data_IF_064933901655
#
_entry.id   IF_064933901655
#
_cell.length_a   1.000
_cell.length_b   1.000
_cell.length_c   1.000
_cell.angle_alpha   90.00
_cell.angle_beta   90.00
_cell.angle_gamma   90.00
#
_symmetry.space_group_name_H-M   'P 1'
#
loop_
_entity.id
_entity.type
_entity.pdbx_description
1 polymer ?
#
# COMPACT_ATOMS: atom_id res chain seq x y z
N UNK A 1 8.05 -4.60 5.32
CA UNK A 1 7.35 -3.91 5.99
C UNK A 1 5.64 -3.92 5.27
N UNK A 2 5.93 -3.00 4.38
CA UNK A 2 4.80 -2.90 3.76
C UNK A 2 4.02 -4.20 3.28
N UNK A 3 4.97 -5.30 2.10
CA UNK A 3 4.14 -6.31 1.50
C UNK A 3 4.07 -7.09 2.35
N UNK A 4 5.03 -7.51 3.93
CA UNK A 4 4.18 -8.25 4.62
C UNK A 4 3.18 -7.88 5.64
N UNK A 5 3.02 -6.69 5.66
CA UNK A 5 1.49 -6.21 6.16
C UNK A 5 0.46 -6.49 5.32
N UNK A 6 0.59 -6.37 3.99
CA UNK A 6 -0.30 -6.56 2.68
C UNK A 6 -0.38 -8.27 2.36
N UNK A 7 0.48 -9.01 2.54
CA UNK A 7 -0.16 -10.40 2.92
C UNK A 7 -0.95 -10.82 4.08
N UNK A 8 0.19 -10.56 5.39
CA UNK A 8 -1.02 -10.83 6.29
C UNK A 8 -2.53 -9.88 6.38
N UNK A 9 -2.58 -9.24 5.99
CA UNK A 9 -4.00 -8.42 5.95
C UNK A 9 -4.74 -9.87 5.08
N UNK A 10 -4.27 -10.27 3.44
CA UNK A 10 -4.40 -10.99 3.08
C UNK A 10 -5.28 -12.35 3.33
N UNK A 11 -4.42 -12.82 4.33
CA UNK A 11 -5.12 -13.84 5.29
C UNK A 11 -5.98 -13.82 6.20
N UNK A 12 -6.59 -12.64 6.20
CA UNK A 12 -7.90 -12.21 6.55
C UNK A 12 -7.78 -11.59 8.60
N UNK A 13 -6.74 -11.33 8.47
CA UNK A 13 -6.38 -11.07 10.38
C UNK A 13 -5.79 -9.39 9.85
N UNK A 14 -5.94 -9.06 11.46
CA UNK A 14 -6.03 -7.24 11.84
C UNK A 14 -4.36 -7.43 11.68
N UNK A 15 -4.09 -6.00 11.54
CA UNK A 15 -1.95 -5.46 11.58
C UNK A 15 -2.68 -4.55 12.53
N UNK A 16 -1.31 -4.43 13.94
CA UNK A 16 -0.45 -3.21 14.49
C UNK A 16 0.16 -2.55 13.42
N UNK A 17 0.49 -1.31 13.32
CA UNK A 17 1.70 -0.90 13.28
C UNK A 17 2.28 0.92 13.56
N UNK A 18 3.33 0.70 13.21
CA UNK A 18 3.67 2.08 14.28
C UNK A 18 4.20 2.66 13.39
N UNK A 19 3.73 4.05 13.23
CA UNK A 19 4.19 5.29 12.41
C UNK A 19 4.95 6.60 13.28
N UNK A 20 4.98 5.86 14.58
CA UNK A 20 6.06 7.07 15.51
C UNK A 20 7.41 7.13 14.99
N UNK A 21 7.78 8.31 15.28
CA UNK A 21 9.37 8.88 14.96
C UNK A 21 10.37 8.04 14.85
N UNK A 22 10.81 7.31 16.14
CA UNK A 22 11.81 6.35 15.75
C UNK A 22 11.78 5.21 15.11
N UNK A 23 10.67 4.56 14.21
CA UNK A 23 10.65 3.60 13.90
C UNK A 23 11.04 4.49 11.90
N UNK A 24 10.09 5.40 12.02
CA UNK A 24 9.91 6.00 10.28
C UNK A 24 11.15 6.58 10.05
N UNK A 25 11.85 7.30 11.36
CA UNK A 25 13.06 8.00 11.19
C UNK A 25 14.16 7.15 10.31
N UNK A 26 13.94 5.96 10.52
CA UNK A 26 15.37 4.82 9.86
C UNK A 26 14.72 4.46 8.75
N UNK A 27 13.59 4.54 8.10
CA UNK A 27 12.91 4.21 6.57
C UNK A 27 14.90 5.17 5.58
N UNK A 28 14.79 4.32 4.66
CA UNK A 28 15.81 4.91 3.69
C UNK A 28 15.40 6.27 3.08
N UNK A 29 16.04 7.08 2.67
CA UNK A 29 15.93 8.49 1.47
C UNK A 29 15.39 7.74 0.52
N UNK A 30 14.26 8.67 -0.05
CA UNK A 30 14.23 8.20 -1.26
C UNK A 30 14.90 8.77 -2.41
N UNK A 31 15.16 8.91 -3.12
CA UNK A 31 15.83 9.19 -4.77
C UNK A 31 15.26 10.72 -5.05
N UNK A 32 16.19 11.28 -5.10
CA UNK A 32 16.05 13.08 -6.03
C UNK A 32 14.94 13.20 -7.55
N UNK A 33 15.60 12.07 -8.19
CA UNK A 33 15.54 12.12 -9.58
C UNK A 33 14.38 10.52 -9.58
N UNK A 34 13.43 10.83 -10.35
CA UNK A 34 12.47 10.05 -10.78
C UNK A 34 12.68 9.51 -12.24
N UNK A 35 12.88 8.66 -12.78
CA UNK A 35 12.52 7.85 -14.20
C UNK A 35 11.99 6.57 -14.76
N UNK A 36 11.56 6.62 -15.96
CA UNK A 36 10.85 5.21 -15.86
C UNK A 36 11.79 4.31 -16.75
N UNK A 37 11.86 3.22 -16.29
CA UNK A 37 12.59 2.25 -16.80
C UNK A 37 11.97 1.28 -17.78
N UNK A 38 12.44 0.05 -18.35
CA UNK A 38 12.38 -0.91 -18.92
C UNK A 38 11.65 -2.23 -18.28
N UNK A 39 11.68 -2.32 -17.00
CA UNK A 39 11.52 -2.80 -16.18
C UNK A 39 9.75 -3.67 -15.97
N UNK A 40 9.57 -5.08 -16.08
CA UNK A 40 8.11 -5.61 -15.85
C UNK A 40 7.87 -5.91 -15.02
N UNK A 41 6.98 -5.80 -13.59
CA UNK A 41 6.90 -6.47 -13.09
C UNK A 41 5.43 -7.57 -13.53
N UNK A 42 5.87 -8.46 -13.52
CA UNK A 42 5.08 -9.60 -13.97
C UNK A 42 4.22 -9.96 -12.52
N UNK A 43 2.93 -9.79 -12.34
CA UNK A 43 1.95 -9.86 -11.02
C UNK A 43 1.77 -11.46 -11.25
N UNK A 44 1.83 -12.71 -10.15
CA UNK A 44 1.08 -13.95 -9.97
C UNK A 44 0.00 -13.43 -9.48
N UNK A 45 -0.75 -14.25 -10.03
CA UNK A 45 -2.05 -14.99 -9.38
C UNK A 45 -2.20 -15.30 -7.82
N UNK A 46 -1.36 -15.01 -7.29
CA UNK A 46 -1.42 -15.25 -5.65
C UNK A 46 -1.55 -14.02 -4.44
N UNK A 47 -1.94 -14.44 -3.52
CA UNK A 47 -1.72 -13.86 -2.56
C UNK A 47 -0.22 -13.21 -2.15
N UNK A 48 0.80 -14.13 -2.54
CA UNK A 48 2.26 -14.13 -1.60
C UNK A 48 2.84 -13.49 -2.94
N UNK A 49 2.31 -13.72 -4.44
CA UNK A 49 2.75 -12.55 -5.64
C UNK A 49 2.62 -11.64 -5.66
N UNK A 50 1.17 -11.43 -4.91
CA UNK A 50 0.94 -9.82 -5.20
C UNK A 50 1.99 -8.63 -3.91
N UNK A 51 2.42 -9.47 -2.57
CA UNK A 51 2.77 -8.89 -1.58
C UNK A 51 4.40 -9.04 -2.48
N UNK A 52 5.19 -9.98 -3.19
CA UNK A 52 6.06 -9.96 -3.59
C UNK A 52 6.61 -8.83 -4.55
N UNK A 53 5.66 -8.57 -5.47
CA UNK A 53 5.28 -7.30 -6.32
C UNK A 53 4.88 -6.13 -5.91
N UNK A 54 4.56 -5.90 -5.32
CA UNK A 54 4.44 -4.92 -3.93
C UNK A 54 5.91 -4.53 -3.42
N UNK A 55 6.48 -5.43 -2.87
CA UNK A 55 7.95 -5.06 -2.58
C UNK A 55 8.83 -4.70 -3.67
N UNK A 56 8.48 -5.59 -4.16
CA UNK A 56 9.68 -5.42 -6.07
C UNK A 56 9.37 -3.85 -6.12
N UNK A 57 8.26 -3.11 -6.33
CA UNK A 57 7.72 -1.90 -6.90
C UNK A 57 8.25 -0.72 -5.85
N UNK A 58 7.78 -1.05 -4.04
CA UNK A 58 8.50 -0.31 -3.55
C UNK A 58 9.90 -0.27 -3.61
N UNK A 59 10.50 -0.81 -3.29
CA UNK A 59 12.18 -0.93 -3.79
C UNK A 59 12.62 -0.03 -4.89
N UNK A 60 11.94 -0.53 -6.19
CA UNK A 60 12.15 0.53 -7.18
C UNK A 60 12.15 1.97 -7.20
N UNK A 61 11.09 2.56 -6.27
CA UNK A 61 10.86 3.80 -5.82
C UNK A 61 11.65 4.11 -5.27
N UNK A 62 12.30 3.51 -4.14
CA UNK A 62 13.12 3.55 -3.38
C UNK A 62 14.66 4.38 -4.22
N UNK A 63 14.72 4.29 -5.09
CA UNK A 63 15.43 3.74 -6.18
C UNK A 63 15.35 5.16 -7.12
N UNK A 64 14.40 5.93 -7.26
CA UNK A 64 14.00 6.49 -7.87
C UNK A 64 13.10 5.69 -9.77
N UNK A 65 13.28 4.72 -9.71
CA UNK A 65 12.98 4.06 -10.72
C UNK A 65 11.24 3.39 -10.96
N UNK A 66 10.65 3.48 -11.92
CA UNK A 66 9.44 3.88 -11.60
C UNK A 66 8.98 2.38 -13.27
N UNK A 67 9.02 1.35 -12.92
CA UNK A 67 8.75 0.56 -13.65
C UNK A 67 7.10 0.67 -14.26
N UNK A 68 7.04 -0.44 -15.52
CA UNK A 68 6.11 -1.07 -16.11
C UNK A 68 5.36 -2.17 -14.90
N UNK A 69 4.29 -2.35 -15.35
CA UNK A 69 3.68 -3.76 -14.21
C UNK A 69 2.89 -4.63 -15.79
N UNK A 70 2.93 -5.93 -15.42
CA UNK A 70 1.94 -6.97 -16.35
C UNK A 70 0.93 -7.42 -15.26
N UNK A 71 -0.29 -7.52 -15.17
CA UNK A 71 -1.57 -8.18 -14.63
C UNK A 71 -2.34 -9.07 -15.65
N UNK A 72 -1.50 -9.47 -16.71
CA UNK A 72 -2.34 -10.50 -17.09
C UNK A 72 -2.72 -11.81 -16.82
N UNK A 73 -1.80 -12.02 -15.83
CA UNK A 73 -1.83 -13.62 -14.88
C UNK A 73 -2.89 -13.68 -13.96
N UNK A 74 -3.20 -12.10 -13.29
CA UNK A 74 -4.38 -12.03 -12.07
C UNK A 74 -5.70 -11.94 -13.17
N UNK A 75 -6.23 -13.31 -12.41
CA UNK A 75 -7.89 -13.81 -12.49
C UNK A 75 -8.60 -12.47 -12.50
N UNK A 76 -9.44 -12.56 -13.71
CA UNK A 76 -10.20 -11.16 -13.87
C UNK A 76 -11.30 -11.40 -12.82
N UNK A 77 -12.09 -9.94 -12.78
CA UNK A 77 -12.90 -9.44 -12.00
C UNK A 77 -14.25 -11.00 -11.89
N UNK A 78 -15.03 -10.99 -10.82
CA UNK A 78 -15.98 -11.92 -10.97
C UNK A 78 -15.69 -13.67 -10.85
N UNK A 79 -14.25 -14.25 -11.08
CA UNK A 79 -13.78 -15.31 -11.10
C UNK A 79 -14.02 -15.73 -9.57
N UNK A 80 -14.39 -17.14 -9.41
CA UNK A 80 -14.59 -17.78 -8.32
C UNK A 80 -13.24 -17.97 -7.50
N UNK A 81 -13.67 -17.48 -6.47
CA UNK A 81 -12.25 -17.73 -5.19
C UNK A 81 -12.64 -19.25 -4.75
N UNK A 82 -11.15 -20.22 -4.52
CA UNK A 82 -11.43 -21.21 -4.16
C UNK A 82 -11.46 -21.65 -2.40
N UNK A 83 -10.60 -20.88 -2.16
CA UNK A 83 -10.01 -20.93 -0.61
C UNK A 83 -11.40 -19.79 0.53
N UNK A 84 -11.80 -18.97 0.37
CA UNK A 84 -12.78 -18.20 1.15
C UNK A 84 -14.08 -17.95 0.83
N UNK A 85 -14.72 -18.60 -0.36
CA UNK A 85 -16.03 -18.41 -0.98
C UNK A 85 -16.03 -16.91 -1.52
N UNK A 86 -16.97 -16.38 -2.48
CA UNK A 86 -16.86 -15.24 -3.58
C UNK A 86 -15.85 -14.85 -4.96
N UNK A 87 -16.12 -13.88 -4.70
CA UNK A 87 -15.34 -13.43 -6.36
C UNK A 87 -13.76 -12.65 -6.21
N UNK A 88 -13.31 -12.54 -7.19
CA UNK A 88 -12.29 -12.08 -7.14
C UNK A 88 -12.45 -10.49 -7.78
N UNK A 89 -11.59 -9.64 -7.40
CA UNK A 89 -11.76 -8.46 -7.57
C UNK A 89 -11.22 -7.80 -8.82
N UNK A 90 -10.17 -8.28 -9.51
CA UNK A 90 -9.37 -8.62 -10.61
C UNK A 90 -8.43 -7.90 -10.31
N UNK A 91 -7.34 -7.37 -10.89
CA UNK A 91 -6.00 -6.84 -11.12
C UNK A 91 -6.32 -5.36 -10.28
N UNK A 92 -7.45 -4.52 -10.84
CA UNK A 92 -7.62 -3.37 -10.79
C UNK A 92 -7.41 -2.70 -9.40
N UNK A 93 -7.43 -2.86 -8.10
CA UNK A 93 -7.50 -2.68 -6.37
C UNK A 93 -5.83 -2.85 -6.38
N UNK A 94 -4.97 -3.53 -7.10
CA UNK A 94 -3.29 -4.15 -7.13
C UNK A 94 -2.53 -2.65 -7.83
N UNK A 95 -3.46 -2.45 -9.18
CA UNK A 95 -2.62 -1.50 -9.92
C UNK A 95 -3.33 0.04 -9.28
N UNK A 96 -4.12 0.02 -8.27
CA UNK A 96 -4.36 1.21 -7.77
C UNK A 96 -3.27 1.59 -6.90
N UNK A 97 -3.50 0.85 -5.56
CA UNK A 97 -2.11 0.82 -4.82
C UNK A 97 -0.70 1.16 -5.63
N UNK A 98 -0.47 0.50 -6.54
CA UNK A 98 0.66 0.42 -7.91
C UNK A 98 0.95 2.26 -8.05
N UNK A 99 -0.30 2.92 -8.81
CA UNK A 99 -0.90 4.13 -9.05
C UNK A 99 -0.53 5.42 -7.56
N UNK A 100 -0.84 4.84 -6.77
CA UNK A 100 -0.80 5.54 -5.32
C UNK A 100 0.42 5.94 -5.02
N UNK A 101 1.31 4.54 -4.27
CA UNK A 101 2.34 4.67 -4.55
C UNK A 101 3.54 4.82 -5.26
N UNK A 102 3.30 5.49 -6.53
CA UNK A 102 4.50 6.22 -7.49
C UNK A 102 4.30 7.73 -7.27
N UNK A 103 2.64 8.19 -7.16
CA UNK A 103 2.21 9.47 -6.44
C UNK A 103 3.08 10.00 -5.42
N UNK A 104 2.40 8.77 -4.55
CA UNK A 104 3.75 9.11 -2.96
C UNK A 104 4.62 9.55 -2.85
N UNK A 105 5.47 8.71 -3.58
CA UNK A 105 7.21 8.56 -3.90
C UNK A 105 7.69 9.40 -4.43
N UNK A 106 7.55 9.66 -5.33
CA UNK A 106 7.64 10.73 -6.16
C UNK A 106 7.14 12.65 -5.69
N UNK A 107 6.14 12.09 -4.64
CA UNK A 107 6.02 13.58 -3.67
C UNK A 107 6.73 13.80 -2.65
N UNK A 108 7.39 12.63 -2.48
CA UNK A 108 8.44 12.35 -1.00
C UNK A 108 9.81 12.70 -1.59
N UNK A 109 10.36 13.00 -3.19
CA UNK A 109 11.28 13.04 -3.60
C UNK A 109 12.98 13.57 -3.13
N UNK A 110 13.96 12.93 -2.87
CA UNK A 110 14.91 13.51 -1.70
C UNK A 110 14.97 13.43 -0.12
N UNK A 111 14.02 13.26 0.30
CA UNK A 111 13.51 13.34 1.72
C UNK A 111 13.56 11.44 1.87
N UNK A 112 13.00 11.76 3.32
CA UNK A 112 12.31 10.27 3.54
C UNK A 112 10.59 10.35 3.70
N UNK A 113 9.95 8.97 3.68
CA UNK A 113 8.74 9.86 4.00
C UNK A 113 8.25 10.33 5.19
N UNK A 114 7.24 10.88 5.21
CA UNK A 114 6.84 11.13 6.69
C UNK A 114 5.95 9.88 7.50
N UNK A 115 5.48 10.15 8.89
CA UNK A 115 4.48 9.48 9.45
C UNK A 115 3.36 9.43 9.08
N UNK A 116 2.92 10.81 8.57
CA UNK A 116 1.33 10.21 7.49
C UNK A 116 1.35 9.75 6.41
N UNK A 117 2.54 10.14 5.62
CA UNK A 117 2.87 9.25 4.71
C UNK A 117 2.91 7.82 4.44
N UNK A 118 3.83 7.44 5.68
CA UNK A 118 3.77 6.03 5.87
C UNK A 118 2.30 5.32 6.22
N UNK A 119 1.50 6.05 6.76
CA UNK A 119 0.14 6.14 7.67
C UNK A 119 -0.97 5.76 6.42
N UNK A 120 -0.87 6.81 5.40
CA UNK A 120 -1.43 6.58 3.68
C UNK A 120 -1.04 5.45 3.22
N UNK A 121 -0.21 5.14 2.96
CA UNK A 121 0.43 3.87 2.54
C UNK A 121 -0.09 2.44 2.89
N UNK A 122 0.08 2.33 4.28
CA UNK A 122 -0.59 1.41 5.03
C UNK A 122 -2.15 1.22 4.98
N UNK A 123 -2.75 2.25 4.75
CA UNK A 123 -4.15 2.31 5.14
C UNK A 123 -4.68 2.08 3.36
N UNK A 124 -3.92 2.46 2.24
CA UNK A 124 -4.13 2.14 0.83
C UNK A 124 -3.61 0.59 0.71
N UNK A 125 -2.90 0.44 1.54
CA UNK A 125 -2.78 -1.29 1.61
C UNK A 125 -3.98 -2.13 1.98
N UNK A 126 -4.60 -1.33 3.26
CA UNK A 126 -5.22 -2.79 3.71
C UNK A 126 -6.16 -2.34 2.72
N UNK A 127 -7.11 -0.88 1.95
CA UNK A 127 -8.01 -0.59 0.88
C UNK A 127 -8.16 -1.48 0.18
N UNK A 128 -6.97 -1.92 -0.53
CA UNK A 128 -6.77 -3.34 -1.71
C UNK A 128 -7.41 -4.40 -1.33
N UNK A 129 -6.93 -4.64 -0.10
CA UNK A 129 -6.95 -5.80 0.36
C UNK A 129 -8.59 -6.45 0.49
N UNK A 130 -9.26 -5.38 1.16
CA UNK A 130 -10.84 -5.20 1.69
C UNK A 130 -11.99 -5.89 -0.17
N UNK A 131 -11.34 -4.46 -0.97
CA UNK A 131 -12.08 -4.66 -2.21
C UNK A 131 -11.07 -5.49 -2.71
N UNK A 132 -10.80 -6.37 -2.64
CA UNK A 132 -9.57 -7.80 -2.99
C UNK A 132 -10.68 -9.22 -2.81
N UNK A 133 -11.71 -8.63 -2.25
CA UNK A 133 -12.36 -9.61 -1.79
C UNK A 133 -11.88 -10.24 -0.18
N UNK A 134 -11.30 -9.94 0.41
CA UNK A 134 -10.89 -10.13 1.75
C UNK A 134 -11.96 -9.30 2.77
N UNK A 135 -12.98 -9.68 3.21
CA UNK A 135 -14.29 -9.26 3.50
C UNK A 135 -14.00 -8.58 4.85
N UNK A 136 -13.04 -8.92 5.39
CA UNK A 136 -11.97 -8.25 6.79
C UNK A 136 -11.12 -7.81 7.81
N UNK A 137 -10.39 -6.57 6.96
CA UNK A 137 -9.08 -5.88 7.24
C UNK A 137 -9.43 -4.59 8.36
N UNK A 138 -8.22 -5.09 9.76
CA UNK A 138 -8.52 -4.31 10.89
C UNK A 138 -7.15 -3.82 10.84
N UNK A 139 -6.91 -2.05 11.02
CA UNK A 139 -5.67 -1.65 11.09
C UNK A 139 -6.02 -0.80 12.21
N UNK A 140 -4.56 -0.91 12.97
CA UNK A 140 -4.12 -0.16 14.32
C UNK A 140 -2.90 0.73 14.30
N UNK A 141 -3.08 2.14 14.10
CA UNK A 141 -1.76 2.75 13.51
C UNK A 141 -1.36 3.48 15.01
N UNK A 142 -0.35 3.32 15.13
CA UNK A 142 0.00 3.95 16.45
C UNK A 142 1.29 5.02 15.92
N UNK A 143 1.05 5.95 16.76
CA UNK A 143 1.88 7.51 16.76
C UNK A 143 2.37 8.20 17.54
N UNK A 144 3.21 9.30 17.44
CA UNK A 144 3.38 9.90 18.89
C UNK A 144 2.33 10.72 19.17
N UNK A 145 2.30 11.13 20.62
CA UNK A 145 1.29 12.13 20.47
C UNK A 145 1.29 13.43 20.10
N UNK A 146 2.87 14.24 19.93
CA UNK A 146 2.99 14.80 19.60
C UNK A 146 2.90 15.44 17.69
N UNK A 147 2.46 14.07 17.36
CA UNK A 147 2.39 14.55 15.83
C UNK A 147 1.06 15.34 15.30
N UNK A 148 0.89 16.37 15.36
CA UNK A 148 0.14 16.75 14.64
C UNK A 148 -0.69 16.72 13.30
N UNK A 149 0.74 16.39 12.66
CA UNK A 149 -0.09 15.92 11.30
C UNK A 149 -1.08 14.48 11.03
N UNK A 150 -1.04 13.41 12.09
CA UNK A 150 -1.32 12.12 12.28
C UNK A 150 -2.45 12.97 13.37
N UNK A 151 -2.88 13.99 14.27
CA UNK A 151 -4.34 14.29 15.22
C UNK A 151 -4.70 15.06 14.26
N UNK A 152 -4.45 15.30 13.14
CA UNK A 152 -5.76 16.21 11.82
C UNK A 152 -5.98 15.67 10.91
N UNK A 153 -5.12 13.84 10.78
CA UNK A 153 -5.36 13.16 9.31
C UNK A 153 -7.16 13.02 9.32
N UNK A 154 -7.77 13.13 9.87
CA UNK A 154 -9.03 12.84 9.82
C UNK A 154 -9.87 14.09 10.73
N UNK A 155 -9.23 15.16 10.05
CA UNK A 155 -10.18 16.51 10.24
C UNK A 155 -10.91 17.17 9.03
N UNK A 156 -11.94 17.91 8.87
CA UNK A 156 -13.09 18.29 8.15
C UNK A 156 -13.03 17.56 7.16
N UNK A 157 -13.00 17.31 5.64
CA UNK A 157 -13.62 16.65 4.33
C UNK A 157 -12.62 15.48 4.12
N UNK A 158 -11.57 14.98 5.48
CA UNK A 158 -10.88 13.81 4.68
C UNK A 158 -11.40 12.67 4.01
N UNK A 159 -12.47 11.96 4.26
CA UNK A 159 -13.23 11.12 3.58
C UNK A 159 -13.37 11.49 2.38
N UNK A 160 -13.30 12.43 1.68
CA UNK A 160 -13.46 12.85 0.04
C UNK A 160 -12.09 13.05 -0.52
N UNK A 161 -11.16 13.62 0.15
CA UNK A 161 -9.68 13.75 -0.62
C UNK A 161 -8.80 11.74 -0.27
N UNK A 162 -9.13 11.41 1.11
CA UNK A 162 -8.28 10.39 1.85
C UNK A 162 -8.69 9.26 2.08
N UNK A 163 -10.21 8.69 1.48
CA UNK A 163 -10.91 7.83 2.14
C UNK A 163 -10.23 6.74 3.02
N UNK A 164 -9.44 5.94 2.26
CA UNK A 164 -8.36 5.01 2.68
C UNK A 164 -8.34 5.14 4.25
N UNK A 165 -7.71 6.27 4.70
CA UNK A 165 -7.82 6.74 5.91
C UNK A 165 -9.08 6.19 7.33
N UNK A 166 -10.22 5.85 6.30
CA UNK A 166 -11.04 5.56 7.38
C UNK A 166 -10.58 3.92 8.03
N UNK A 167 -9.79 3.36 7.51
CA UNK A 167 -9.13 1.53 7.38
C UNK A 167 -8.52 1.55 8.50
N UNK A 168 -7.71 2.61 9.24
CA UNK A 168 -7.00 2.38 10.55
C UNK A 168 -7.73 3.23 11.72
N UNK A 169 -7.62 2.70 13.33
CA UNK A 169 -8.28 2.96 14.06
C UNK A 169 -6.76 3.83 14.87
#
# INVERSE_FOLDING_TARGET
>A
AFDEMMYVLMCGTGVGFSVEEQYVSKLPEIAEDFHATDTVIHVPDSKIGWAKSFRELVSLLYSGQIPEWDTTRVRPAGASLKTFGGRASGPEPLVELFKFSVRLFKGAAGRKLTPLECHDLCCKVAQIVVVGGVRRSALISLSDLSDDDIRQAKHGAWYNTEPQRGLAN
#
